data_IF_549869868382
#
_entry.id   IF_549869868382
#
_cell.length_a   1.000
_cell.length_b   1.000
_cell.length_c   1.000
_cell.angle_alpha   90.00
_cell.angle_beta   90.00
_cell.angle_gamma   90.00
#
_symmetry.space_group_name_H-M   'P 1'
#
loop_
_entity.id
_entity.type
_entity.pdbx_description
1 polymer ?
#
# COMPACT_ATOMS: atom_id res chain seq x y z
N UNK A 1 43.79 -14.26 40.12
CA UNK A 1 44.07 -15.87 39.55
C UNK A 1 43.73 -16.27 38.22
N UNK A 2 44.98 -16.46 37.67
CA UNK A 2 45.06 -16.79 36.20
C UNK A 2 44.26 -18.10 35.89
N UNK A 3 42.94 -18.34 34.88
CA UNK A 3 42.76 -19.40 34.26
C UNK A 3 42.77 -19.04 32.77
N UNK A 4 43.26 -19.39 31.40
CA UNK A 4 43.13 -19.66 30.51
C UNK A 4 41.92 -20.02 29.68
N UNK A 5 41.22 -19.05 28.45
CA UNK A 5 40.16 -19.59 27.96
C UNK A 5 41.18 -20.31 26.71
N UNK A 6 40.78 -21.37 26.22
CA UNK A 6 41.52 -21.93 25.40
C UNK A 6 40.82 -21.81 24.10
N UNK A 7 41.01 -20.84 23.16
CA UNK A 7 40.84 -20.48 21.83
C UNK A 7 40.99 -21.75 20.33
N UNK A 8 40.04 -21.80 20.20
CA UNK A 8 39.63 -22.48 18.61
C UNK A 8 39.84 -21.87 17.64
N UNK A 9 40.59 -21.35 16.98
CA UNK A 9 40.88 -20.60 15.62
C UNK A 9 40.14 -21.68 14.57
N UNK A 10 39.79 -21.22 14.05
CA UNK A 10 39.64 -21.60 12.73
C UNK A 10 40.06 -20.50 11.87
N UNK A 11 41.12 -20.77 11.10
CA UNK A 11 41.24 -19.65 9.79
C UNK A 11 40.85 -19.69 9.08
N UNK A 12 40.18 -18.76 8.46
CA UNK A 12 40.20 -18.82 6.79
C UNK A 12 41.22 -17.07 6.82
N UNK A 13 41.98 -17.82 5.32
CA UNK A 13 43.04 -16.81 5.14
C UNK A 13 42.59 -15.74 3.84
N UNK A 14 43.31 -14.45 4.55
CA UNK A 14 43.39 -13.29 3.54
C UNK A 14 42.62 -13.02 2.44
N UNK A 15 42.19 -11.64 2.57
CA UNK A 15 42.03 -10.56 1.58
C UNK A 15 41.79 -9.21 1.98
N UNK A 16 43.22 -8.52 2.08
CA UNK A 16 43.37 -6.76 2.69
C UNK A 16 42.87 -5.86 2.05
N UNK A 17 42.10 -5.31 2.33
CA UNK A 17 42.16 -3.97 2.04
C UNK A 17 41.34 -2.91 2.89
N UNK A 18 42.23 -1.86 3.64
CA UNK A 18 41.15 -0.68 4.63
C UNK A 18 40.01 -0.55 4.94
N UNK A 19 40.32 -1.04 6.68
CA UNK A 19 39.51 -0.18 7.94
C UNK A 19 39.02 1.42 7.62
N UNK A 20 38.35 1.88 7.16
CA UNK A 20 38.13 3.02 7.26
C UNK A 20 37.11 3.55 8.71
N UNK A 21 37.19 4.46 9.10
CA UNK A 21 36.70 4.51 10.81
C UNK A 21 35.48 5.20 10.48
N UNK A 22 34.43 4.72 10.75
CA UNK A 22 32.69 4.86 10.42
C UNK A 22 32.61 5.92 11.73
N UNK A 23 32.44 6.86 11.80
CA UNK A 23 31.86 8.14 12.52
C UNK A 23 30.31 7.81 13.04
N UNK A 24 29.98 7.61 14.07
CA UNK A 24 28.75 7.16 13.93
C UNK A 24 27.71 8.52 14.10
N UNK A 25 26.63 8.17 13.48
CA UNK A 25 26.28 9.60 12.73
C UNK A 25 24.95 9.72 13.89
N UNK A 26 24.79 11.09 14.05
CA UNK A 26 23.55 11.59 15.37
C UNK A 26 22.25 11.55 14.80
N UNK A 27 21.18 10.56 15.33
CA UNK A 27 20.20 10.83 14.66
C UNK A 27 19.29 12.09 15.44
N UNK A 28 18.15 12.89 14.41
CA UNK A 28 17.71 14.28 14.81
C UNK A 28 16.12 13.35 15.43
N UNK A 29 16.00 14.37 15.99
CA UNK A 29 14.86 13.61 17.06
C UNK A 29 13.51 14.50 16.31
N UNK A 30 12.62 13.48 15.87
CA UNK A 30 11.27 14.24 15.29
C UNK A 30 10.11 14.22 16.53
N UNK A 31 9.24 15.27 16.30
CA UNK A 31 8.89 15.98 17.18
C UNK A 31 7.43 15.68 16.43
N UNK A 32 6.36 14.41 17.38
CA UNK A 32 5.38 14.09 17.27
C UNK A 32 3.90 15.42 16.59
N UNK A 33 3.28 14.86 15.68
CA UNK A 33 2.43 16.04 14.82
C UNK A 33 0.77 16.00 15.52
N UNK A 34 0.59 17.14 15.96
CA UNK A 34 -0.73 16.87 16.24
C UNK A 34 -1.94 17.04 15.43
N UNK A 35 -2.97 16.25 15.42
CA UNK A 35 -3.88 16.28 14.63
C UNK A 35 -5.03 17.45 14.68
N UNK A 36 -5.06 17.81 13.64
CA UNK A 36 -6.64 19.26 14.18
C UNK A 36 -7.92 18.62 14.19
N UNK A 37 -9.03 19.01 15.10
CA UNK A 37 -10.35 18.48 14.88
C UNK A 37 -11.23 19.04 13.45
N UNK A 38 -11.62 17.60 12.74
CA UNK A 38 -12.25 18.39 11.76
C UNK A 38 -14.08 18.39 12.31
N UNK A 39 -14.12 19.52 11.93
CA UNK A 39 -15.64 19.98 12.26
C UNK A 39 -16.98 19.26 11.22
N UNK A 40 -17.90 18.29 11.89
CA UNK A 40 -19.07 17.71 10.69
C UNK A 40 -19.28 18.37 9.67
N UNK A 41 -19.27 18.39 8.23
CA UNK A 41 -20.33 18.95 7.62
C UNK A 41 -22.04 18.65 7.51
N UNK A 42 -22.52 19.66 7.77
CA UNK A 42 -24.41 19.23 6.87
C UNK A 42 -24.48 19.35 6.10
N UNK A 43 -25.20 17.77 5.40
CA UNK A 43 -25.47 17.69 3.90
C UNK A 43 -26.57 18.67 3.88
N UNK A 44 -26.89 19.56 3.16
CA UNK A 44 -28.12 20.31 2.28
C UNK A 44 -29.07 18.93 1.36
N UNK A 45 -30.24 19.10 0.78
CA UNK A 45 -30.82 18.17 0.20
C UNK A 45 -30.55 19.19 -1.13
N UNK A 46 -30.21 17.95 -2.23
CA UNK A 46 -30.02 18.51 -3.76
C UNK A 46 -31.16 17.66 -4.12
N UNK A 47 -32.29 18.94 -4.98
CA UNK A 47 -33.01 18.19 -5.63
C UNK A 47 -32.76 18.00 -7.26
N UNK A 48 -33.10 17.35 -7.54
CA UNK A 48 -32.67 17.21 -9.35
C UNK A 48 -32.85 18.20 -10.34
N UNK A 49 -31.75 18.40 -10.58
CA UNK A 49 -31.39 19.06 -12.14
C UNK A 49 -31.17 18.86 -13.14
N UNK A 50 -31.49 19.02 -14.35
CA UNK A 50 -31.87 18.44 -15.62
C UNK A 50 -30.72 18.69 -16.67
N UNK A 51 -29.86 18.31 -17.74
CA UNK A 51 -28.61 18.51 -17.91
C UNK A 51 -28.90 20.24 -18.65
N UNK A 52 -28.01 21.11 -18.83
CA UNK A 52 -27.65 22.27 -19.60
C UNK A 52 -25.92 21.93 -19.78
N UNK A 53 -25.62 22.17 -20.89
CA UNK A 53 -24.36 21.79 -21.63
C UNK A 53 -23.09 23.22 -21.01
N UNK A 54 -22.30 23.32 -20.24
CA UNK A 54 -21.40 24.08 -20.21
C UNK A 54 -19.82 23.24 -20.33
N UNK A 55 -18.60 24.04 -21.54
CA UNK A 55 -17.73 23.27 -21.61
C UNK A 55 -16.76 22.87 -20.72
N UNK A 56 -16.00 21.82 -20.25
CA UNK A 56 -15.48 20.86 -19.24
C UNK A 56 -13.82 22.08 -18.89
N UNK A 57 -14.04 22.43 -17.68
CA UNK A 57 -13.06 22.55 -16.63
C UNK A 57 -12.43 21.21 -16.57
N UNK A 58 -10.69 21.43 -16.78
CA UNK A 58 -9.68 20.47 -16.37
C UNK A 58 -9.87 19.28 -15.59
N UNK A 59 -10.93 19.73 -13.91
CA UNK A 59 -11.05 18.98 -13.01
C UNK A 59 -11.79 17.49 -13.16
N UNK A 60 -13.18 17.51 -14.03
CA UNK A 60 -13.96 16.52 -14.40
C UNK A 60 -13.75 15.54 -15.29
N UNK A 61 -12.87 15.74 -15.98
CA UNK A 61 -12.48 14.88 -16.70
C UNK A 61 -11.17 13.98 -16.54
N UNK A 62 -10.44 14.11 -15.41
CA UNK A 62 -9.91 13.31 -14.41
C UNK A 62 -10.74 12.23 -13.54
N UNK A 63 -11.78 12.50 -12.92
CA UNK A 63 -13.26 11.72 -12.30
C UNK A 63 -13.70 10.28 -13.44
N UNK A 64 -13.83 11.03 -14.48
CA UNK A 64 -14.23 10.33 -15.83
C UNK A 64 -13.69 9.05 -16.10
N UNK A 65 -12.35 9.75 -17.26
CA UNK A 65 -10.96 9.52 -17.53
C UNK A 65 -10.43 8.30 -16.54
N UNK A 66 -10.16 8.71 -15.42
CA UNK A 66 -9.63 7.94 -14.22
C UNK A 66 -10.46 6.40 -13.85
N UNK A 67 -11.20 6.38 -13.87
CA UNK A 67 -12.20 5.59 -13.27
C UNK A 67 -12.35 4.68 -14.37
N UNK A 68 -12.48 4.51 -16.12
CA UNK A 68 -12.31 3.77 -16.90
C UNK A 68 -11.20 3.25 -16.95
N UNK A 69 -9.66 3.77 -16.48
CA UNK A 69 -8.28 3.08 -16.25
C UNK A 69 -8.61 2.16 -14.94
N UNK A 70 -9.34 2.18 -14.52
CA UNK A 70 -9.48 1.43 -13.21
C UNK A 70 -10.08 -0.22 -13.51
N UNK A 71 -10.89 0.04 -14.61
CA UNK A 71 -11.86 -1.07 -14.99
C UNK A 71 -10.70 -2.36 -15.50
N UNK A 72 -11.61 -3.34 -15.22
CA UNK A 72 -10.75 -4.63 -16.25
C UNK A 72 -10.19 -6.02 -14.83
N UNK A 73 -9.38 -6.29 -15.62
CA UNK A 73 -8.60 -7.58 -14.81
C UNK A 73 -7.06 -6.93 -14.31
N UNK A 74 -6.36 -7.15 -12.90
CA UNK A 74 -5.30 -7.20 -12.09
C UNK A 74 -5.27 -7.84 -10.98
N UNK A 75 -3.69 -8.08 -11.73
CA UNK A 75 -3.05 -9.13 -10.52
C UNK A 75 -2.91 -8.30 -9.21
N UNK A 76 -2.84 -8.97 -8.31
CA UNK A 76 -3.08 -8.63 -7.30
C UNK A 76 -1.74 -9.07 -6.45
N UNK A 77 -1.14 -8.45 -5.62
CA UNK A 77 -0.45 -8.87 -4.51
C UNK A 77 0.10 -7.96 -3.28
N UNK A 78 0.40 -8.40 -2.57
CA UNK A 78 0.88 -8.17 -0.70
C UNK A 78 2.33 -7.49 -1.20
N UNK A 79 3.15 -6.44 -0.76
CA UNK A 79 4.26 -6.26 -0.67
C UNK A 79 5.01 -6.70 0.60
N UNK A 80 6.17 -7.11 -0.14
CA UNK A 80 7.28 -7.23 1.08
C UNK A 80 7.35 -6.31 1.90
N UNK A 81 7.64 -6.89 3.19
CA UNK A 81 7.72 -5.58 4.31
C UNK A 81 9.00 -6.32 5.07
N UNK A 82 10.05 -5.10 5.22
CA UNK A 82 11.39 -5.17 5.84
C UNK A 82 11.31 -4.65 7.51
N UNK A 83 11.41 -4.93 8.41
CA UNK A 83 11.22 -4.64 9.97
C UNK A 83 12.61 -4.93 11.03
N UNK A 84 12.73 -4.40 12.33
CA UNK A 84 13.46 -4.65 13.23
C UNK A 84 12.75 -5.03 14.06
N UNK A 85 13.55 -5.26 14.95
CA UNK A 85 12.65 -5.38 16.50
C UNK A 85 13.43 -6.41 17.19
N UNK A 86 13.45 -5.33 18.89
CA UNK A 86 14.65 -5.52 19.94
C UNK A 86 14.71 -7.38 19.59
N UNK A 87 15.98 -7.96 19.98
CA UNK A 87 16.04 -9.26 20.51
C UNK A 87 16.25 -9.55 21.98
N UNK A 88 16.32 -10.94 21.90
CA UNK A 88 16.59 -11.77 23.41
C UNK A 88 17.87 -11.07 23.65
N UNK A 89 18.77 -10.89 22.78
CA UNK A 89 20.48 -10.99 22.75
C UNK A 89 20.45 -9.05 23.43
N UNK A 90 21.29 -8.80 24.04
CA UNK A 90 21.67 -7.88 24.61
C UNK A 90 22.39 -6.84 23.22
N UNK A 91 21.83 -5.74 22.81
CA UNK A 91 22.61 -5.25 21.87
C UNK A 91 22.43 -5.43 20.02
N UNK A 92 21.46 -6.34 20.11
CA UNK A 92 21.01 -7.06 18.80
C UNK A 92 19.78 -6.64 18.68
N UNK A 93 19.29 -6.62 17.01
CA UNK A 93 17.70 -6.20 17.03
C UNK A 93 17.88 -7.63 15.93
N UNK A 94 17.02 -7.24 15.86
CA UNK A 94 15.92 -9.38 14.67
C UNK A 94 15.69 -8.34 13.33
N UNK A 95 16.00 -8.63 12.44
CA UNK A 95 15.58 -8.29 11.23
C UNK A 95 14.23 -9.14 10.40
N UNK A 96 13.22 -8.77 10.44
CA UNK A 96 12.25 -9.50 10.01
C UNK A 96 12.11 -9.15 8.56
N UNK A 97 11.72 -10.18 7.28
CA UNK A 97 11.73 -10.04 5.75
C UNK A 97 10.27 -10.79 5.82
N UNK A 98 9.32 -9.96 5.01
CA UNK A 98 8.36 -10.80 4.45
C UNK A 98 8.53 -10.25 2.81
N UNK A 99 8.38 -11.35 2.13
CA UNK A 99 9.05 -11.46 0.64
C UNK A 99 7.77 -11.07 -0.25
N UNK A 100 6.59 -10.89 0.64
CA UNK A 100 5.61 -10.41 -0.34
C UNK A 100 5.07 -11.48 -1.18
N UNK A 101 3.74 -11.47 -1.53
CA UNK A 101 2.92 -12.42 -1.85
C UNK A 101 1.72 -12.22 -2.75
N UNK A 102 1.43 -13.00 -4.35
CA UNK A 102 0.36 -12.92 -4.73
C UNK A 102 -0.90 -12.90 -4.15
N UNK A 103 -1.95 -12.01 -4.22
CA UNK A 103 -3.24 -11.87 -3.75
C UNK A 103 -4.19 -12.31 -4.92
N UNK A 104 -4.08 -12.73 -5.74
CA UNK A 104 -5.20 -13.49 -6.79
C UNK A 104 -5.54 -12.61 -7.21
N UNK A 105 -6.01 -12.63 -8.40
CA UNK A 105 -7.03 -11.48 -9.15
C UNK A 105 -8.20 -10.36 -8.99
N UNK A 106 -7.78 -9.34 -9.20
CA UNK A 106 -9.07 -8.29 -8.69
C UNK A 106 -9.96 -8.09 -10.11
N UNK A 107 -11.17 -7.81 -10.47
CA UNK A 107 -11.48 -7.94 -11.68
C UNK A 107 -12.59 -6.79 -11.23
N UNK A 108 -12.77 -5.45 -11.78
CA UNK A 108 -13.71 -4.16 -11.60
C UNK A 108 -14.37 -4.16 -12.96
N UNK A 109 -15.35 -4.53 -12.84
CA UNK A 109 -16.63 -3.68 -13.85
C UNK A 109 -17.34 -3.03 -14.10
N UNK A 110 -17.43 -2.53 -15.23
CA UNK A 110 -18.08 -1.10 -15.71
C UNK A 110 -19.77 -1.25 -14.85
N UNK A 111 -20.42 -1.72 -15.38
CA UNK A 111 -21.58 -2.46 -14.31
C UNK A 111 -21.23 -2.26 -12.35
N UNK A 112 -20.69 -1.62 -11.75
CA UNK A 112 -20.34 -1.38 -10.39
C UNK A 112 -19.91 -2.63 -9.71
N UNK A 113 -20.08 -3.80 -10.62
CA UNK A 113 -19.50 -5.16 -9.32
C UNK A 113 -17.77 -5.50 -9.64
N UNK A 114 -17.34 -6.24 -8.57
CA UNK A 114 -15.85 -6.18 -8.87
C UNK A 114 -16.53 -8.32 -8.40
N UNK A 115 -15.12 -8.88 -8.77
CA UNK A 115 -14.64 -10.16 -8.52
C UNK A 115 -13.07 -10.04 -7.87
N UNK A 116 -12.79 -10.16 -6.42
CA UNK A 116 -11.31 -10.56 -6.29
C UNK A 116 -11.01 -11.83 -5.47
N UNK A 117 -10.24 -12.60 -6.01
CA UNK A 117 -9.85 -14.28 -5.19
C UNK A 117 -8.19 -14.37 -4.66
N UNK A 118 -8.95 -12.93 -3.65
CA UNK A 118 -7.97 -13.08 -3.00
C UNK A 118 -8.61 -13.75 -1.22
N UNK A 119 -7.53 -13.76 -0.79
CA UNK A 119 -8.38 -13.97 1.12
C UNK A 119 -9.54 -15.15 0.52
N UNK A 120 -9.79 -16.32 0.42
CA UNK A 120 -11.38 -16.66 -0.03
C UNK A 120 -12.27 -16.78 -0.96
N UNK A 121 -11.67 -15.38 -1.57
CA UNK A 121 -12.77 -14.98 -2.86
C UNK A 121 -13.83 -14.15 -2.51
N UNK A 122 -13.86 -13.23 -3.26
CA UNK A 122 -14.86 -11.95 -2.71
C UNK A 122 -15.43 -11.47 -4.05
N UNK A 123 -16.71 -11.27 -3.86
CA UNK A 123 -17.61 -10.67 -5.17
C UNK A 123 -18.29 -9.49 -4.74
N UNK A 124 -18.45 -8.41 -5.26
CA UNK A 124 -19.44 -7.52 -4.17
C UNK A 124 -19.62 -6.08 -5.45
N UNK A 125 -20.09 -5.07 -4.99
CA UNK A 125 -20.35 -3.84 -5.25
C UNK A 125 -19.13 -3.08 -5.03
N UNK A 126 -18.84 -1.84 -6.05
CA UNK A 126 -18.04 -1.17 -5.87
C UNK A 126 -18.69 0.35 -6.00
N UNK A 127 -18.49 1.56 -4.85
CA UNK A 127 -18.88 3.06 -5.41
C UNK A 127 -18.07 3.97 -5.81
N UNK A 128 -18.35 5.27 -5.75
CA UNK A 128 -17.53 6.52 -6.12
C UNK A 128 -17.24 6.50 -5.03
N UNK A 129 -15.61 6.86 -4.39
CA UNK A 129 -14.92 7.97 -3.43
C UNK A 129 -15.30 9.24 -3.58
N UNK A 130 -15.27 9.93 -2.75
CA UNK A 130 -14.73 11.58 -2.71
C UNK A 130 -13.22 11.44 -2.50
N UNK A 131 -12.24 10.74 -2.29
CA UNK A 131 -11.12 10.77 -2.44
C UNK A 131 -10.70 10.96 -3.67
N UNK A 132 -9.82 12.12 -4.16
CA UNK A 132 -9.58 11.83 -5.45
C UNK A 132 -8.07 10.82 -5.92
N UNK A 133 -7.12 10.37 -4.78
CA UNK A 133 -6.09 9.29 -5.39
C UNK A 133 -6.86 7.86 -5.20
N UNK A 134 -8.21 8.01 -4.57
CA UNK A 134 -8.78 6.96 -4.72
C UNK A 134 -9.92 7.13 -5.44
N UNK A 135 -10.66 6.95 -6.62
CA UNK A 135 -12.04 7.42 -6.50
C UNK A 135 -13.11 6.02 -6.76
N UNK A 136 -12.26 4.70 -6.75
CA UNK A 136 -13.45 3.58 -6.54
C UNK A 136 -13.54 3.12 -4.82
N UNK A 137 -14.12 2.90 -4.63
CA UNK A 137 -14.36 1.72 -3.28
C UNK A 137 -15.14 0.50 -3.50
N UNK A 138 -14.47 -0.55 -2.76
CA UNK A 138 -14.63 -1.87 -3.02
C UNK A 138 -15.66 -2.12 -1.99
N UNK A 139 -17.03 -2.66 -1.80
CA UNK A 139 -17.48 -2.78 -0.70
C UNK A 139 -18.06 -3.90 -0.31
N UNK A 140 -18.13 -4.35 1.37
CA UNK A 140 -18.33 -5.52 1.64
C UNK A 140 -17.08 -6.51 1.46
N UNK A 141 -15.72 -6.59 1.22
CA UNK A 141 -15.02 -7.25 0.56
C UNK A 141 -14.22 -8.04 1.74
N UNK A 142 -12.76 -8.12 1.55
CA UNK A 142 -11.77 -9.31 2.85
C UNK A 142 -12.33 -8.08 4.33
N UNK A 143 -12.53 -9.29 5.47
CA UNK A 143 -12.65 -9.48 6.18
C UNK A 143 -14.18 -8.00 6.46
N UNK A 144 -14.90 -7.85 5.42
CA UNK A 144 -16.28 -7.15 5.43
C UNK A 144 -15.52 -5.69 5.43
N UNK A 145 -14.71 -5.09 5.24
CA UNK A 145 -14.59 -3.90 4.94
C UNK A 145 -14.24 -3.14 3.43
N UNK A 146 -14.46 -1.82 3.53
CA UNK A 146 -14.12 -0.99 2.70
C UNK A 146 -12.95 -0.99 2.39
N UNK A 147 -12.62 -1.22 0.86
CA UNK A 147 -10.83 -0.50 0.30
C UNK A 147 -11.19 0.18 -0.52
N UNK A 148 -10.33 1.15 -0.57
CA UNK A 148 -10.00 2.52 -1.70
C UNK A 148 -9.06 2.00 -2.72
N UNK A 149 -9.57 2.41 -4.09
CA UNK A 149 -8.59 1.86 -5.04
C UNK A 149 -8.30 2.81 -6.08
N UNK A 150 -6.98 3.27 -6.09
CA UNK A 150 -6.11 4.27 -6.84
C UNK A 150 -5.24 3.76 -8.19
N UNK A 151 -5.44 4.42 -9.06
CA UNK A 151 -4.21 3.59 -10.13
C UNK A 151 -3.18 5.10 -9.76
N UNK A 152 -1.10 4.61 -9.89
CA UNK A 152 -0.49 4.92 -10.37
C UNK A 152 -0.46 5.35 -11.43
N UNK A 153 -0.66 6.65 -11.67
CA UNK A 153 -0.07 6.46 -13.70
C UNK A 153 0.64 6.59 -14.41
N UNK A 154 2.06 6.70 -13.30
CA UNK A 154 3.12 7.25 -13.56
C UNK A 154 3.88 5.19 -13.90
N UNK A 155 3.74 4.56 -12.87
CA UNK A 155 3.72 2.92 -12.33
C UNK A 155 2.75 2.14 -13.36
N UNK A 156 1.57 2.27 -13.67
CA UNK A 156 0.30 1.16 -14.19
C UNK A 156 0.29 0.41 -12.88
N UNK A 157 0.23 1.12 -11.76
CA UNK A 157 -0.05 -0.02 -11.03
C UNK A 157 -1.24 0.39 -10.20
N UNK A 158 -2.33 -0.36 -9.76
CA UNK A 158 -3.46 0.26 -8.58
C UNK A 158 -2.73 0.01 -7.10
N UNK A 159 -3.06 0.62 -6.42
CA UNK A 159 -3.35 0.80 -4.68
C UNK A 159 -4.63 0.36 -4.33
N UNK A 160 -4.81 -0.74 -3.60
CA UNK A 160 -5.77 -1.25 -2.87
C UNK A 160 -5.42 -1.18 -1.14
N UNK A 161 -5.85 -0.09 -0.77
CA UNK A 161 -6.21 0.06 0.84
C UNK A 161 -7.24 0.16 1.50
N UNK A 162 -7.05 -0.73 2.68
CA UNK A 162 -8.55 -0.23 3.80
C UNK A 162 -8.91 0.78 4.21
N UNK A 163 -7.49 2.07 4.15
CA UNK A 163 -7.97 3.34 4.90
C UNK A 163 -7.42 3.00 6.45
N UNK A 164 -6.59 2.23 6.90
CA UNK A 164 -5.61 2.03 7.79
C UNK A 164 -4.01 1.52 7.18
N UNK A 165 -3.59 0.66 7.56
CA UNK A 165 -2.26 -0.33 7.61
C UNK A 165 -2.12 -1.31 6.53
N UNK A 166 -3.38 -1.51 5.86
CA UNK A 166 -3.02 -2.73 4.92
C UNK A 166 -3.60 -2.25 3.33
N UNK A 167 -2.57 -2.51 2.65
CA UNK A 167 -2.13 -2.60 1.23
C UNK A 167 -2.05 -3.25 0.26
N UNK A 168 -2.28 -3.99 -0.82
CA UNK A 168 -2.03 -4.43 -2.13
C UNK A 168 -1.63 -3.42 -2.79
N UNK A 169 -0.73 -4.00 -3.98
CA UNK A 169 -0.29 -3.52 -4.90
C UNK A 169 -0.81 -4.31 -6.25
N UNK A 170 -1.77 -4.08 -7.28
CA UNK A 170 -1.89 -4.85 -8.66
C UNK A 170 -1.56 -4.12 -9.87
N UNK A 171 -1.55 -5.14 -11.03
CA UNK A 171 -0.55 -4.71 -11.87
C UNK A 171 -1.72 -5.15 -12.79
N UNK A 172 -1.46 -5.05 -14.31
CA UNK A 172 -2.60 -5.45 -15.43
C UNK A 172 -1.39 -7.07 -15.79
N UNK A 173 -2.50 -8.40 -16.34
CA UNK A 173 -2.00 -9.30 -16.31
C UNK A 173 -1.16 -9.01 -17.33
N UNK A 174 -0.53 -9.98 -17.73
CA UNK A 174 0.18 -10.27 -18.97
C UNK A 174 -0.69 -10.97 -19.82
N UNK A 175 -1.02 -10.04 -21.49
CA UNK A 175 -1.31 -10.55 -22.57
C UNK A 175 -0.52 -11.78 -22.75
N UNK A 176 -0.82 -13.29 -23.01
CA UNK A 176 -0.41 -14.31 -23.32
C UNK A 176 -0.57 -14.46 -24.75
#
# INVERSE_FOLDING_TARGET
MKRAIQLAVITCLAGSAGAQEIKPYQAQEIKPYRAQEIKPYQAQEVKPSRPASEPPGRSERQGAAGMAELMGAWQSSVSGAVWTSPSSVPGFDTLHISPGALAGLLVIYPNGTYIWNSYGGKKGRWTRSDKSDYPLVLEDTVENKRWYVGLDQRTQRLYIWDGNAISYTARRPAQQ
#
